data_IF_721579162525
#
_entry.id   IF_721579162525
#
_cell.length_a   1.000
_cell.length_b   1.000
_cell.length_c   1.000
_cell.angle_alpha   90.00
_cell.angle_beta   90.00
_cell.angle_gamma   90.00
#
_symmetry.space_group_name_H-M   'P 1'
#
loop_
_entity.id
_entity.type
_entity.pdbx_description
1 polymer ?
#
# COMPACT_ATOMS: atom_id res chain seq x y z
N UNK A 1 20.33 35.32 -11.88
CA UNK A 1 19.50 34.49 -10.61
C UNK A 1 18.72 33.70 -11.45
N UNK A 2 18.73 32.33 -11.36
CA UNK A 2 18.14 31.54 -11.83
C UNK A 2 18.01 30.26 -10.79
N UNK A 3 16.50 29.90 -10.35
CA UNK A 3 16.51 29.32 -8.96
C UNK A 3 16.29 27.84 -9.43
N UNK A 4 16.88 27.12 -9.57
CA UNK A 4 17.00 25.55 -9.97
C UNK A 4 16.04 25.09 -8.80
N UNK A 5 14.36 24.72 -8.87
CA UNK A 5 14.31 24.22 -8.04
C UNK A 5 14.69 22.39 -8.39
N UNK A 6 15.25 21.80 -6.94
CA UNK A 6 15.95 20.54 -7.42
C UNK A 6 14.11 20.17 -7.71
N UNK A 7 14.54 19.26 -8.59
CA UNK A 7 12.87 17.93 -8.77
C UNK A 7 13.12 17.03 -7.21
N UNK A 8 12.72 17.32 -6.38
CA UNK A 8 11.89 15.73 -5.64
C UNK A 8 11.08 14.95 -6.37
N UNK A 9 11.94 13.91 -7.07
CA UNK A 9 11.50 13.05 -6.65
C UNK A 9 10.55 13.06 -6.08
N UNK A 10 9.30 13.12 -4.80
CA UNK A 10 8.39 13.08 -4.52
C UNK A 10 7.49 11.63 -4.66
N UNK A 11 8.34 10.20 -4.74
CA UNK A 11 8.07 8.89 -4.27
C UNK A 11 6.92 9.14 -3.65
N UNK A 12 5.47 9.13 -3.61
CA UNK A 12 4.21 9.63 -2.66
C UNK A 12 4.41 8.54 -2.00
N UNK A 13 4.78 8.39 -0.60
CA UNK A 13 4.57 7.36 0.03
C UNK A 13 2.99 7.06 0.50
N UNK A 14 2.33 6.34 0.12
CA UNK A 14 1.21 5.75 -0.22
C UNK A 14 1.04 4.82 1.54
N UNK A 15 0.13 5.07 2.22
CA UNK A 15 -0.48 4.11 2.51
C UNK A 15 -0.87 2.90 2.65
N UNK A 16 -1.52 2.98 1.07
CA UNK A 16 -1.61 1.87 0.61
C UNK A 16 -0.38 0.78 0.19
N UNK A 17 -0.59 -0.48 0.79
CA UNK A 17 0.26 -1.97 -0.36
C UNK A 17 -0.69 -2.45 -0.36
N UNK A 18 -0.25 -3.09 -1.92
CA UNK A 18 -0.88 -4.22 -2.45
C UNK A 18 0.23 -5.43 -2.15
N UNK A 19 -0.21 -6.51 -1.62
CA UNK A 19 0.30 -7.96 -0.97
C UNK A 19 0.15 -8.87 -1.88
N UNK A 20 0.70 -9.49 -2.02
CA UNK A 20 0.41 -10.96 -2.31
C UNK A 20 0.24 -11.99 -1.33
N UNK A 21 -0.31 -11.87 -0.56
CA UNK A 21 -1.08 -12.57 0.69
C UNK A 21 -2.00 -12.70 0.65
N UNK A 22 -2.64 -13.37 1.62
CA UNK A 22 -4.22 -13.98 2.06
C UNK A 22 -4.40 -12.68 3.03
N UNK A 23 -5.83 -12.56 3.00
CA UNK A 23 -6.18 -11.14 4.01
C UNK A 23 -5.61 -11.88 5.67
N UNK A 24 -5.53 -13.05 5.79
CA UNK A 24 -5.43 -13.69 7.47
C UNK A 24 -4.04 -13.52 7.83
N UNK A 25 -3.16 -13.46 6.25
CA UNK A 25 -1.82 -13.73 6.39
C UNK A 25 -1.18 -12.09 7.07
N UNK A 26 -1.88 -10.99 6.68
CA UNK A 26 -1.55 -9.48 6.67
C UNK A 26 -2.22 -9.23 8.01
N UNK A 27 -3.40 -9.68 8.02
CA UNK A 27 -3.99 -9.11 9.48
C UNK A 27 -2.80 -9.63 10.92
N UNK A 28 -2.33 -10.96 10.37
CA UNK A 28 -1.11 -11.30 11.52
C UNK A 28 -0.20 -10.50 11.68
N UNK A 29 0.28 -10.14 10.04
CA UNK A 29 1.78 -9.34 10.01
C UNK A 29 1.29 -7.73 10.69
N UNK A 30 0.16 -7.45 10.40
CA UNK A 30 0.03 -6.03 10.83
C UNK A 30 0.38 -6.08 12.65
N UNK A 31 -0.74 -6.98 13.19
CA UNK A 31 -0.73 -7.65 14.52
C UNK A 31 0.97 -7.76 15.17
N UNK A 32 1.91 -8.44 14.11
CA UNK A 32 3.12 -8.54 14.55
C UNK A 32 3.42 -6.98 14.57
N UNK A 33 3.86 -6.17 13.71
CA UNK A 33 3.89 -4.71 13.77
C UNK A 33 3.34 -3.60 14.39
N UNK A 34 2.44 -4.23 15.43
CA UNK A 34 1.38 -3.07 16.18
C UNK A 34 0.97 -2.16 14.97
N UNK A 35 0.81 -2.30 13.45
CA UNK A 35 0.62 -1.92 12.51
C UNK A 35 -1.31 -1.33 12.40
N UNK A 36 -1.68 -0.26 12.30
CA UNK A 36 -3.36 -0.23 12.87
C UNK A 36 -3.75 0.12 11.05
N UNK A 37 -4.87 -1.54 10.62
CA UNK A 37 -5.26 -1.54 9.48
C UNK A 37 -6.06 -0.19 9.50
N UNK A 38 -6.99 0.53 8.40
CA UNK A 38 -7.93 1.24 7.57
C UNK A 38 -8.73 0.27 7.59
N UNK A 39 -8.24 -0.33 6.10
CA UNK A 39 -8.99 -0.88 5.36
C UNK A 39 -8.17 -2.27 4.95
N UNK A 40 -9.11 -3.56 5.06
CA UNK A 40 -8.22 -4.58 3.81
C UNK A 40 -8.99 -5.24 3.27
N UNK A 41 -8.83 -5.43 1.56
CA UNK A 41 -9.50 -5.78 0.59
C UNK A 41 -8.91 -7.01 0.01
N UNK A 42 -9.15 -8.48 -0.34
CA UNK A 42 -8.77 -9.09 -1.31
C UNK A 42 -9.01 -8.72 -2.49
N UNK A 43 -8.43 -9.11 -3.36
CA UNK A 43 -7.61 -8.52 -5.02
C UNK A 43 -8.45 -9.89 -5.74
N UNK A 44 -9.20 -8.88 -6.89
CA UNK A 44 -9.82 -10.11 -7.89
C UNK A 44 -8.92 -11.04 -8.58
N UNK A 45 -7.54 -10.26 -8.96
CA UNK A 45 -6.62 -10.92 -9.67
C UNK A 45 -5.84 -11.75 -8.85
N UNK A 46 -5.58 -11.93 -6.95
CA UNK A 46 -4.90 -12.57 -6.46
C UNK A 46 -4.33 -11.25 -5.62
N UNK A 47 -3.97 -11.88 -4.33
CA UNK A 47 -3.73 -11.16 -3.33
C UNK A 47 -4.03 -9.92 -2.73
N UNK A 48 -3.85 -9.38 -1.99
CA UNK A 48 -4.64 -8.54 -1.05
C UNK A 48 -4.32 -7.13 -1.11
N UNK A 49 -4.78 -5.69 -0.98
CA UNK A 49 -4.60 -4.33 -0.61
C UNK A 49 -5.23 -4.09 0.94
N UNK A 50 -3.64 -3.83 1.49
CA UNK A 50 -4.31 -2.88 3.09
C UNK A 50 -4.05 -2.00 2.70
N UNK A 51 -4.78 -0.50 4.00
CA UNK A 51 -4.57 0.49 3.67
C UNK A 51 -4.14 0.55 4.93
N UNK A 52 -3.17 1.48 5.35
CA UNK A 52 -2.97 1.69 7.05
C UNK A 52 -3.31 2.93 7.85
N UNK A 53 -3.76 2.85 8.59
CA UNK A 53 -3.86 4.64 9.17
C UNK A 53 -2.65 5.28 8.78
N UNK A 54 -1.86 5.12 8.90
CA UNK A 54 -0.22 5.67 8.96
C UNK A 54 0.46 5.64 7.86
N UNK A 55 1.35 6.32 7.24
CA UNK A 55 2.56 5.87 6.47
C UNK A 55 3.59 5.22 6.60
N UNK A 56 3.92 5.69 8.11
CA UNK A 56 4.84 5.20 9.04
C UNK A 56 4.61 3.55 9.27
N UNK A 57 3.57 3.02 9.53
CA UNK A 57 3.23 1.47 9.21
C UNK A 57 3.27 0.94 8.24
N UNK A 58 2.63 1.86 7.11
CA UNK A 58 2.83 1.28 5.96
C UNK A 58 4.41 1.32 5.41
N UNK A 59 5.57 2.03 5.80
CA UNK A 59 6.79 1.78 5.62
C UNK A 59 7.35 0.58 6.24
N UNK A 60 6.92 0.63 7.55
CA UNK A 60 7.12 -0.97 8.46
C UNK A 60 7.01 -2.27 7.41
N UNK A 61 5.52 -2.27 7.04
CA UNK A 61 5.14 -3.14 6.18
C UNK A 61 5.90 -3.62 5.02
N UNK A 62 6.11 -2.50 4.31
CA UNK A 62 6.67 -2.50 3.26
C UNK A 62 7.89 -2.50 3.09
N UNK A 63 8.68 -2.26 4.42
CA UNK A 63 10.03 -2.88 4.56
C UNK A 63 10.29 -4.31 4.48
N UNK A 64 9.04 -4.72 5.63
CA UNK A 64 9.27 -5.90 6.46
C UNK A 64 8.23 -6.56 5.19
N UNK A 65 7.73 -6.48 4.45
CA UNK A 65 6.84 -7.24 2.67
C UNK A 65 7.58 -6.92 1.68
N UNK A 66 8.75 -6.52 1.31
CA UNK A 66 9.45 -6.16 0.44
C UNK A 66 9.22 -7.30 -0.54
N UNK A 67 9.63 -8.37 -0.65
CA UNK A 67 9.91 -9.46 -1.55
C UNK A 67 8.29 -10.16 -1.86
N UNK A 68 7.39 -9.31 -1.39
CA UNK A 68 5.56 -9.47 -1.40
C UNK A 68 5.04 -8.68 -1.95
N UNK A 69 5.64 -7.75 -2.01
CA UNK A 69 4.92 -6.40 -2.73
C UNK A 69 4.62 -6.75 -4.34
N UNK A 70 2.93 -6.21 -4.42
CA UNK A 70 2.81 -6.67 -5.87
C UNK A 70 2.98 -5.13 -6.43
N UNK A 71 4.19 -5.11 -7.03
CA UNK A 71 4.92 -3.98 -8.12
C UNK A 71 3.86 -3.40 -9.05
N UNK A 72 2.89 -4.43 -9.31
CA UNK A 72 2.11 -4.50 -10.82
C UNK A 72 0.76 -3.09 -10.57
N UNK A 73 0.40 -2.29 -10.76
CA UNK A 73 -0.43 -1.58 -11.25
C UNK A 73 -1.70 -2.72 -11.20
N UNK A 74 -1.81 -3.02 -9.86
CA UNK A 74 -3.06 -3.34 -10.18
C UNK A 74 -4.56 -2.24 -10.36
N UNK A 75 -5.06 -2.63 -11.18
CA UNK A 75 -5.99 -1.82 -11.89
C UNK A 75 -7.14 -1.45 -10.71
N UNK A 76 -7.11 -0.53 -10.56
CA UNK A 76 -8.20 0.24 -9.40
C UNK A 76 -9.11 0.30 -10.39
N UNK A 77 -10.40 -0.88 -10.23
CA UNK A 77 -11.46 -0.63 -10.56
C UNK A 77 -12.17 0.50 -9.79
N UNK A 78 -12.45 1.49 -10.28
CA UNK A 78 -12.79 2.83 -9.51
C UNK A 78 -13.85 3.05 -10.23
N UNK A 79 -15.10 2.28 -9.15
CA UNK A 79 -16.28 2.54 -9.24
C UNK A 79 -16.50 4.01 -9.75
N UNK A 80 -16.75 4.21 -11.16
CA UNK A 80 -17.57 5.22 -12.45
C UNK A 80 -18.53 5.11 -11.16
N UNK A 81 -18.80 6.13 -10.51
CA UNK A 81 -20.77 6.25 -10.59
C UNK A 81 -21.12 7.07 -11.83
N UNK A 82 -21.37 7.18 -12.27
CA UNK A 82 -22.10 7.42 -13.76
C UNK A 82 -22.53 8.42 -13.15
N UNK A 83 -22.46 9.93 -13.60
CA UNK A 83 -23.58 11.14 -13.41
C UNK A 83 -24.80 10.91 -13.05
#
# INVERSE_FOLDING_TARGET
>A
MNTSQPGTNVQTRSRALNLNLSKARIEQLCAKHDAAISVIEPLPGGGTRVVLMNISDADVLRQACSGKLLARDVPRTAFFRGR
#
